data_IF_222064215565
#
_entry.id   IF_222064215565
#
_cell.length_a   1.000
_cell.length_b   1.000
_cell.length_c   1.000
_cell.angle_alpha   90.00
_cell.angle_beta   90.00
_cell.angle_gamma   90.00
#
_symmetry.space_group_name_H-M   'P 1'
#
loop_
_entity.id
_entity.type
_entity.pdbx_description
1 polymer ?
#
# COMPACT_ATOMS: atom_id res chain seq x y z
N UNK A 1 -17.91 -15.35 -20.38
CA UNK A 1 -17.71 -15.15 -19.30
C UNK A 1 -17.32 -13.74 -18.57
N UNK A 2 -18.39 -14.03 -17.28
CA UNK A 2 -18.22 -12.39 -16.69
C UNK A 2 -16.95 -12.05 -15.96
N UNK A 3 -16.94 -11.07 -15.80
CA UNK A 3 -15.22 -10.36 -15.22
C UNK A 3 -15.90 -10.30 -13.97
N UNK A 4 -15.11 -10.75 -12.85
CA UNK A 4 -15.32 -10.68 -11.41
C UNK A 4 -14.24 -9.78 -11.01
N UNK A 5 -14.88 -8.41 -10.40
CA UNK A 5 -14.38 -7.12 -10.02
C UNK A 5 -13.26 -7.18 -8.42
N UNK A 6 -11.84 -7.33 -8.71
CA UNK A 6 -11.50 -6.47 -7.15
C UNK A 6 -10.94 -5.50 -7.02
N UNK A 7 -11.14 -5.25 -5.95
CA UNK A 7 -10.62 -3.85 -5.75
C UNK A 7 -10.04 -3.90 -4.36
N UNK A 8 -8.53 -2.97 -4.43
CA UNK A 8 -8.11 -3.07 -2.98
C UNK A 8 -7.64 -1.59 -3.13
N UNK A 9 -6.39 -0.94 -1.84
CA UNK A 9 -6.74 0.44 -1.74
C UNK A 9 -5.37 -0.03 -0.49
N UNK A 10 -4.88 1.47 -1.31
CA UNK A 10 -3.38 1.16 0.27
C UNK A 10 -2.35 2.64 -0.08
N UNK A 11 -1.27 3.03 0.42
CA UNK A 11 -1.04 4.11 0.12
C UNK A 11 0.50 4.14 1.06
N UNK A 12 1.02 5.27 0.38
CA UNK A 12 2.11 5.46 0.28
C UNK A 12 2.37 6.51 1.91
N UNK A 13 3.60 6.37 2.81
CA UNK A 13 3.43 7.73 3.92
C UNK A 13 5.27 7.79 4.02
N UNK A 14 5.23 9.41 3.44
CA UNK A 14 6.71 10.12 3.61
C UNK A 14 6.69 10.73 4.68
N UNK A 15 8.01 10.71 5.20
CA UNK A 15 8.42 11.12 6.40
C UNK A 15 10.08 11.53 6.60
N UNK A 16 10.53 12.57 6.38
CA UNK A 16 11.92 12.60 6.47
C UNK A 16 13.11 11.75 5.39
N UNK A 17 12.50 12.38 4.43
CA UNK A 17 12.97 11.73 2.88
C UNK A 17 12.89 10.32 2.71
N UNK A 18 12.44 9.86 3.52
CA UNK A 18 12.07 7.79 3.63
C UNK A 18 10.19 7.58 3.66
N UNK A 19 10.64 6.84 2.82
CA UNK A 19 9.15 5.69 2.13
C UNK A 19 8.47 4.69 3.27
N UNK A 20 7.64 4.55 3.48
CA UNK A 20 7.56 3.60 4.70
C UNK A 20 6.78 2.06 3.51
N UNK A 21 7.76 1.21 4.14
CA UNK A 21 6.88 0.18 2.77
C UNK A 21 7.06 -0.99 4.38
N UNK A 22 6.75 -2.36 3.66
CA UNK A 22 6.38 -2.99 4.44
C UNK A 22 7.35 -4.56 3.92
N UNK A 23 8.22 -5.37 4.96
CA UNK A 23 9.13 -6.50 4.19
C UNK A 23 7.65 -7.24 5.00
N UNK A 24 7.31 -8.30 3.69
CA UNK A 24 6.51 -9.64 4.02
C UNK A 24 7.26 -10.72 4.19
N UNK A 25 7.56 -11.10 5.46
CA UNK A 25 8.59 -11.97 5.50
C UNK A 25 8.15 -13.63 5.02
N UNK A 26 7.29 -14.05 5.50
CA UNK A 26 6.44 -15.41 4.27
C UNK A 26 6.66 -15.90 3.24
N UNK A 27 6.85 -14.43 2.01
CA UNK A 27 7.02 -14.44 1.12
C UNK A 27 8.04 -13.85 0.62
N UNK A 28 9.26 -13.22 1.40
CA UNK A 28 10.27 -12.21 1.24
C UNK A 28 9.88 -11.14 0.07
N UNK A 29 8.67 -10.17 0.28
CA UNK A 29 8.56 -8.95 -0.85
C UNK A 29 8.67 -7.98 0.15
N UNK A 30 9.01 -6.73 -0.86
CA UNK A 30 8.99 -5.89 -0.02
C UNK A 30 8.12 -4.96 -0.70
N UNK A 31 6.80 -4.28 -0.27
CA UNK A 31 5.97 -3.62 -1.07
C UNK A 31 5.64 -2.41 -0.29
N UNK A 32 4.13 -1.56 -0.79
CA UNK A 32 3.93 -0.74 0.09
C UNK A 32 1.95 -1.54 0.67
N UNK A 33 1.91 -0.87 1.76
CA UNK A 33 0.89 -1.52 2.57
C UNK A 33 -0.80 -1.55 1.48
N UNK A 34 -0.83 -2.49 1.43
CA UNK A 34 -2.41 -2.17 0.75
C UNK A 34 -3.49 -3.49 1.27
N UNK A 35 -4.74 -3.34 0.93
CA UNK A 35 -5.89 -4.39 1.29
C UNK A 35 -6.81 -4.08 0.50
N UNK A 36 -8.05 -5.33 0.72
CA UNK A 36 -9.03 -5.61 -0.02
C UNK A 36 -10.30 -4.22 0.24
N UNK A 37 -10.84 -3.82 -0.41
CA UNK A 37 -11.55 -2.66 -0.08
C UNK A 37 -13.39 -3.31 0.34
N UNK A 38 -13.37 -3.29 1.75
CA UNK A 38 -14.55 -3.85 2.30
C UNK A 38 -15.68 -3.23 1.83
N UNK A 39 -17.14 -3.77 2.11
CA UNK A 39 -18.24 -3.39 1.70
C UNK A 39 -18.16 -2.42 2.97
N UNK A 40 -18.67 -1.09 1.81
CA UNK A 40 -19.20 0.15 2.60
C UNK A 40 -17.99 0.85 2.93
N UNK A 41 -16.87 0.58 2.50
CA UNK A 41 -15.61 1.09 2.48
C UNK A 41 -15.41 2.03 1.12
N UNK A 42 -14.95 3.31 1.10
CA UNK A 42 -14.43 3.87 0.12
C UNK A 42 -13.11 3.89 -0.01
N UNK A 43 -12.35 3.75 -1.11
CA UNK A 43 -10.81 3.84 -1.31
C UNK A 43 -10.29 4.35 -0.26
N UNK A 44 -10.71 5.23 0.13
CA UNK A 44 -9.78 6.51 1.15
C UNK A 44 -9.74 5.67 2.38
N UNK A 45 -10.89 5.39 3.12
CA UNK A 45 -10.93 4.72 4.05
C UNK A 45 -10.57 3.23 4.41
N UNK A 46 -10.29 2.31 2.94
CA UNK A 46 -9.89 1.44 3.26
C UNK A 46 -8.23 1.67 2.85
N UNK A 47 -7.75 2.83 2.61
CA UNK A 47 -5.69 2.79 2.61
C UNK A 47 -5.70 2.84 4.22
N UNK A 48 -6.42 4.04 4.58
CA UNK A 48 -6.01 4.43 5.93
C UNK A 48 -6.08 3.05 7.07
N UNK A 49 -7.30 2.18 6.79
CA UNK A 49 -7.24 1.06 7.34
C UNK A 49 -5.84 0.03 7.27
N UNK A 50 -5.75 -0.24 6.03
CA UNK A 50 -4.58 -1.26 5.99
C UNK A 50 -3.45 -0.37 6.30
N UNK A 51 -3.77 0.87 5.73
CA UNK A 51 -2.15 1.27 6.39
C UNK A 51 -1.59 0.32 8.11
N UNK A 52 -2.52 1.37 8.59
CA UNK A 52 -2.83 0.94 10.13
C UNK A 52 -2.61 -0.31 10.25
N UNK A 53 -3.56 -1.54 9.89
CA UNK A 53 -3.35 -2.88 10.31
C UNK A 53 -1.70 -3.36 9.94
N UNK A 54 -1.30 -3.20 8.76
CA UNK A 54 -0.34 -3.73 8.14
C UNK A 54 0.88 -2.90 8.75
N UNK A 55 0.90 -1.35 8.95
CA UNK A 55 2.22 -1.15 9.74
C UNK A 55 1.75 -0.65 11.01
N UNK A 56 0.86 -0.51 11.64
CA UNK A 56 -0.11 0.45 13.17
C UNK A 56 0.77 1.52 13.22
N UNK A 57 1.18 2.70 12.09
CA UNK A 57 0.83 3.82 11.98
C UNK A 57 -0.74 4.44 11.62
N UNK A 58 -0.93 5.50 12.03
CA UNK A 58 -2.29 6.28 11.72
C UNK A 58 -1.68 7.77 11.12
N UNK A 59 -2.45 7.63 9.71
CA UNK A 59 -2.16 8.24 8.71
C UNK A 59 -3.40 9.27 8.26
N UNK A 60 -3.23 10.16 7.45
CA UNK A 60 -4.30 10.86 7.03
C UNK A 60 -3.98 11.43 5.07
N UNK A 61 -5.04 10.81 4.43
CA UNK A 61 -5.06 11.10 2.72
C UNK A 61 -4.32 12.71 2.22
N UNK A 62 -2.96 12.64 1.91
CA UNK A 62 -2.87 14.02 1.72
C UNK A 62 -3.41 14.18 0.03
N UNK A 63 -3.33 13.20 -1.08
CA UNK A 63 -3.76 13.21 -2.36
C UNK A 63 -3.95 11.85 -2.80
N UNK A 64 -4.61 11.45 -4.13
CA UNK A 64 -4.43 10.55 -5.13
C UNK A 64 -3.26 10.28 -5.76
N UNK A 65 -2.73 9.25 -5.83
CA UNK A 65 -1.74 8.88 -6.90
C UNK A 65 -2.16 8.73 -8.00
N UNK A 66 -3.20 7.68 -7.64
CA UNK A 66 -3.66 7.22 -9.17
C UNK A 66 -4.30 5.81 -8.68
N UNK A 67 -4.51 5.21 -10.05
CA UNK A 67 -4.75 3.75 -9.82
C UNK A 67 -4.57 3.00 -11.05
N UNK A 68 -4.61 1.36 -10.45
CA UNK A 68 -3.69 0.26 -11.65
C UNK A 68 -4.73 -0.46 -11.53
N UNK A 69 -5.38 -0.78 -12.95
CA UNK A 69 -5.96 -2.17 -13.13
C UNK A 69 -5.02 -2.98 -13.88
N UNK A 70 -5.39 -4.52 -13.64
CA UNK A 70 -4.88 -6.09 -14.74
C UNK A 70 -6.10 -6.56 -14.57
N UNK A 71 -5.96 -7.58 -15.84
CA UNK A 71 -6.29 -8.98 -15.70
C UNK A 71 -6.15 -10.37 -15.10
N UNK A 72 -6.77 -11.23 -14.94
CA UNK A 72 -5.97 -12.69 -14.52
C UNK A 72 -7.31 -13.52 -14.26
N UNK A 73 -6.69 -14.63 -15.48
CA UNK A 73 -7.51 -15.78 -14.94
C UNK A 73 -6.93 -16.79 -13.43
N UNK A 74 -7.80 -17.43 -13.02
CA UNK A 74 -7.72 -18.42 -11.62
C UNK A 74 -8.69 -18.77 -11.30
N UNK A 75 -8.67 -20.01 -11.16
CA UNK A 75 -9.81 -21.24 -11.07
C UNK A 75 -10.84 -21.22 -11.83
N UNK A 76 -10.73 -20.82 -12.54
CA UNK A 76 -11.82 -20.54 -14.27
C UNK A 76 -12.39 -19.32 -13.97
N UNK A 77 -12.26 -18.42 -13.64
CA UNK A 77 -12.45 -17.34 -13.26
C UNK A 77 -11.96 -15.88 -13.70
N UNK A 78 -12.50 -15.34 -14.63
CA UNK A 78 -11.70 -14.03 -15.32
C UNK A 78 -12.06 -12.76 -13.98
N UNK A 79 -10.39 -12.42 -13.91
CA UNK A 79 -10.65 -11.17 -12.69
C UNK A 79 -10.47 -10.34 -13.45
N UNK A 80 -10.71 -8.89 -12.98
CA UNK A 80 -10.59 -7.71 -13.05
C UNK A 80 -9.99 -6.91 -11.78
N UNK A 81 -8.55 -6.98 -11.73
CA UNK A 81 -8.03 -6.51 -9.83
C UNK A 81 -7.92 -4.41 -10.38
N UNK A 82 -8.19 -3.91 -9.70
CA UNK A 82 -8.29 -2.08 -9.34
C UNK A 82 -7.68 -1.91 -8.30
N UNK A 83 -6.41 -1.46 -8.24
CA UNK A 83 -5.90 -0.97 -6.96
C UNK A 83 -5.69 0.60 -6.94
N UNK A 84 -6.03 1.26 -5.89
CA UNK A 84 -5.92 2.64 -5.81
C UNK A 84 -5.17 2.96 -5.07
N UNK A 85 -4.59 4.01 -5.05
CA UNK A 85 -2.95 3.99 -4.60
C UNK A 85 -3.27 6.05 -3.62
N UNK A 86 -2.61 5.68 -2.49
CA UNK A 86 -2.80 7.60 -2.00
C UNK A 86 -1.51 7.90 -1.19
N UNK A 87 -1.61 9.16 -1.18
CA UNK A 87 -0.05 9.38 -0.51
C UNK A 87 -1.12 10.06 0.88
N UNK A 88 -0.27 9.70 2.05
CA UNK A 88 -0.68 9.76 3.44
C UNK A 88 0.70 10.50 3.95
N UNK A 89 0.60 11.00 5.40
CA UNK A 89 0.86 11.55 5.81
C UNK A 89 0.36 11.38 7.47
N UNK A 90 1.31 11.02 8.26
CA UNK A 90 1.04 10.59 9.49
C UNK A 90 0.41 12.08 9.83
N UNK A 91 -0.55 11.46 11.31
CA UNK A 91 -1.39 12.59 12.04
C UNK A 91 -0.26 13.21 13.09
N UNK A 92 0.38 12.29 13.79
CA UNK A 92 1.36 12.49 14.49
C UNK A 92 2.81 12.07 14.03
N UNK A 93 3.80 13.24 13.50
CA UNK A 93 4.67 12.69 12.93
C UNK A 93 6.03 12.79 13.81
N UNK A 94 5.78 12.36 15.43
CA UNK A 94 6.53 12.02 16.12
C UNK A 94 6.22 10.29 16.56
N UNK A 95 4.66 9.62 15.92
CA UNK A 95 4.07 8.47 16.73
C UNK A 95 5.56 7.43 16.22
N UNK A 96 5.33 6.46 16.83
CA UNK A 96 5.62 4.83 17.03
C UNK A 96 4.53 3.82 16.83
N UNK A 97 4.67 2.74 15.83
CA UNK A 97 4.25 2.16 15.08
C UNK A 97 3.11 1.68 16.69
N UNK A 98 2.25 1.50 16.67
CA UNK A 98 1.24 0.12 17.32
C UNK A 98 1.83 -0.99 17.31
N UNK A 99 2.20 -2.39 17.97
CA UNK A 99 2.08 -3.48 17.76
C UNK A 99 1.08 -4.25 16.98
N UNK A 100 1.44 -4.93 15.78
CA UNK A 100 0.14 -5.53 15.21
C UNK A 100 0.17 -6.70 16.08
N UNK A 101 -1.53 -7.10 15.98
CA UNK A 101 -2.46 -7.97 16.32
C UNK A 101 -2.27 -9.70 15.28
N UNK A 102 -2.00 -9.50 13.98
CA UNK A 102 -2.52 -10.42 12.99
C UNK A 102 -1.40 -11.37 13.29
N UNK A 103 -1.96 -12.45 13.31
CA UNK A 103 -0.77 -13.52 13.44
C UNK A 103 -0.29 -14.65 12.37
N UNK A 104 -1.39 -14.46 11.09
CA UNK A 104 -1.05 -14.81 10.10
C UNK A 104 0.05 -14.30 9.13
N UNK A 105 0.58 -13.60 9.02
CA UNK A 105 1.36 -12.59 8.34
C UNK A 105 2.68 -11.49 9.38
N UNK A 106 3.90 -11.90 9.01
CA UNK A 106 4.44 -11.05 9.70
C UNK A 106 5.11 -9.71 8.79
N UNK A 107 4.85 -8.89 9.14
CA UNK A 107 5.13 -7.75 8.62
C UNK A 107 6.06 -6.89 9.42
N UNK A 108 7.26 -6.39 8.55
CA UNK A 108 8.25 -5.55 9.28
C UNK A 108 8.06 -4.16 8.70
N UNK A 109 8.07 -3.17 9.02
CA UNK A 109 8.44 -1.97 8.53
C UNK A 109 9.85 -1.80 8.14
N UNK A 110 9.86 -0.92 7.07
CA UNK A 110 11.23 -0.97 6.53
C UNK A 110 11.05 0.93 5.71
N UNK A 111 11.56 1.45 6.55
CA UNK A 111 11.40 3.15 6.20
C UNK A 111 12.49 3.05 5.41
N UNK A 112 12.17 3.28 3.95
CA UNK A 112 13.68 3.70 2.85
C UNK A 112 13.62 4.77 1.82
N UNK A 113 14.72 5.65 1.80
CA UNK A 113 15.22 6.50 1.46
C UNK A 113 14.49 5.87 -0.43
N UNK A 114 14.17 7.06 -1.19
CA UNK A 114 13.93 6.88 -2.81
C UNK A 114 14.56 6.37 -3.31
N UNK A 115 16.15 6.19 -3.13
CA UNK A 115 16.76 5.29 -4.25
C UNK A 115 16.87 3.59 -3.59
N UNK A 116 16.77 3.17 -2.14
CA UNK A 116 16.64 1.89 -1.59
C UNK A 116 15.25 1.79 -2.14
N UNK A 117 13.87 2.14 -1.93
CA UNK A 117 12.73 2.15 -2.81
C UNK A 117 12.65 1.46 -4.00
N UNK A 118 13.07 2.40 -4.83
CA UNK A 118 14.00 1.68 -6.09
C UNK A 118 14.79 0.30 -6.63
N UNK A 119 15.41 0.04 -5.54
CA UNK A 119 16.34 -1.15 -5.43
C UNK A 119 15.80 -1.80 -5.10
N UNK A 120 14.62 -1.99 -3.73
CA UNK A 120 14.75 -3.47 -2.95
C UNK A 120 13.12 -3.41 -3.56
N UNK A 121 11.98 -2.90 -3.80
CA UNK A 121 10.75 -2.57 -3.95
C UNK A 121 10.70 -4.08 -5.23
N UNK A 122 9.96 -5.25 -4.71
CA UNK A 122 10.13 -6.39 -5.34
C UNK A 122 9.01 -6.37 -6.27
N UNK A 123 8.24 -5.43 -6.69
CA UNK A 123 7.03 -5.49 -8.35
C UNK A 123 7.15 -4.13 -8.97
N UNK A 124 7.73 -4.30 -10.03
CA UNK A 124 7.36 -3.10 -10.95
C UNK A 124 6.38 -1.94 -10.55
N UNK A 125 5.43 -2.31 -10.73
CA UNK A 125 3.89 -1.80 -9.81
C UNK A 125 4.16 -1.02 -9.02
N UNK A 126 4.95 -1.41 -7.81
CA UNK A 126 5.41 -0.39 -6.61
C UNK A 126 6.01 0.49 -7.27
N UNK A 127 7.18 0.14 -7.88
CA UNK A 127 8.26 1.21 -8.25
C UNK A 127 7.07 2.52 -9.38
N UNK A 128 6.41 2.00 -10.19
CA UNK A 128 5.31 3.10 -10.83
C UNK A 128 4.59 3.75 -9.82
N UNK A 129 4.38 3.28 -8.46
CA UNK A 129 3.42 3.94 -7.85
C UNK A 129 4.18 5.23 -7.40
N UNK A 130 5.68 4.68 -6.54
CA UNK A 130 6.46 5.36 -6.07
C UNK A 130 6.90 6.22 -7.44
N UNK A 131 7.15 6.42 -8.23
CA UNK A 131 6.82 7.67 -9.79
C UNK A 131 6.17 8.61 -9.16
N UNK A 132 5.05 8.02 -9.14
CA UNK A 132 3.94 8.66 -9.08
C UNK A 132 3.48 9.57 -7.75
N UNK A 133 4.27 9.29 -6.59
CA UNK A 133 4.24 9.80 -5.95
C UNK A 133 5.27 10.69 -5.44
N UNK A 134 6.40 10.58 -6.34
CA UNK A 134 7.26 11.86 -6.04
C UNK A 134 6.68 12.83 -6.93
N UNK A 135 6.10 12.45 -8.06
CA UNK A 135 5.21 13.81 -8.84
C UNK A 135 4.46 13.95 -8.02
N UNK A 136 3.56 13.62 -7.26
CA UNK A 136 2.58 14.64 -6.10
C UNK A 136 3.99 15.39 -5.27
N UNK A 137 4.71 14.93 -5.01
CA UNK A 137 5.13 15.66 -3.37
C UNK A 137 6.66 16.55 -4.29
N UNK A 138 6.57 17.10 -5.76
CA UNK A 138 7.48 18.14 -6.10
C UNK A 138 6.13 19.43 -6.38
#
# INVERSE_FOLDING_TARGET
MDVIEKKSSGGIIHRDGKFLTIHVLNENEIVFPKGTIEEGETPEVTAIREVEEETGYHAKIIAPIGQTSYEFDENGNHYRKTVYQFLLELIDQNERPTPRREEHEVFENLWLTENEAFERLTHEDSRNTLKKALAVLK
#
